data_IF_285776592388
#
_entry.id   IF_285776592388
#
_cell.length_a   1.000
_cell.length_b   1.000
_cell.length_c   1.000
_cell.angle_alpha   90.00
_cell.angle_beta   90.00
_cell.angle_gamma   90.00
#
_symmetry.space_group_name_H-M   'P 1'
#
loop_
_entity.id
_entity.type
_entity.pdbx_description
1 polymer ?
#
# COMPACT_ATOMS: atom_id res chain seq x y z
N UNK A 1 -5.28 23.69 3.07
CA UNK A 1 -5.95 22.44 3.58
C UNK A 1 -5.33 21.28 3.36
N UNK A 2 -4.91 21.49 1.91
CA UNK A 2 -4.73 20.20 0.99
C UNK A 2 -4.14 19.02 2.03
N UNK A 3 -2.78 18.96 2.68
CA UNK A 3 -2.34 18.05 3.49
C UNK A 3 -2.66 17.25 4.17
N UNK A 4 -3.72 16.78 4.05
CA UNK A 4 -4.59 15.78 5.49
C UNK A 4 -4.55 14.62 4.63
N UNK A 5 -5.36 15.41 3.36
CA UNK A 5 -5.66 14.22 2.49
C UNK A 5 -4.87 13.29 2.08
N UNK A 6 -3.26 14.01 1.47
CA UNK A 6 -2.19 13.48 1.36
C UNK A 6 -1.64 12.85 2.05
N UNK A 7 -1.70 13.10 3.26
CA UNK A 7 -0.70 12.43 4.69
C UNK A 7 -1.83 11.33 4.94
N UNK A 8 -2.71 11.14 5.13
CA UNK A 8 -3.78 9.98 4.85
C UNK A 8 -3.67 8.93 3.99
N UNK A 9 -3.48 9.34 2.60
CA UNK A 9 -2.77 8.57 1.72
C UNK A 9 -1.40 7.86 1.51
N UNK A 10 -0.56 8.70 2.19
CA UNK A 10 1.18 8.04 2.46
C UNK A 10 0.71 7.52 3.61
N UNK A 11 0.13 7.94 4.45
CA UNK A 11 0.20 6.83 5.68
C UNK A 11 -0.96 5.56 5.33
N UNK A 12 -1.78 5.43 4.55
CA UNK A 12 -2.21 4.55 3.77
C UNK A 12 -1.40 3.49 3.23
N UNK A 13 -0.66 4.56 2.35
CA UNK A 13 0.73 3.45 1.81
C UNK A 13 1.73 3.16 2.04
N UNK A 14 2.22 3.60 3.37
CA UNK A 14 3.63 2.79 4.15
C UNK A 14 2.92 1.71 4.75
N UNK A 15 1.49 1.84 5.34
CA UNK A 15 0.88 0.55 6.18
C UNK A 15 1.02 -0.66 4.46
N UNK A 16 0.49 -0.09 3.62
CA UNK A 16 0.37 -1.25 2.25
C UNK A 16 2.05 -2.20 2.35
N UNK A 17 2.98 -1.37 2.39
CA UNK A 17 4.49 -1.40 2.34
C UNK A 17 4.74 -2.19 3.45
N UNK A 18 4.50 -2.04 4.26
CA UNK A 18 5.01 -3.10 5.23
C UNK A 18 4.43 -4.20 5.75
N UNK A 19 2.95 -4.76 5.46
CA UNK A 19 1.81 -6.15 5.17
C UNK A 19 2.88 -6.42 4.10
N UNK A 20 2.93 -6.16 3.16
CA UNK A 20 4.17 -6.56 1.46
C UNK A 20 5.20 -7.16 2.24
N UNK A 21 5.55 -6.13 2.99
CA UNK A 21 7.22 -6.62 3.42
C UNK A 21 7.13 -7.95 4.58
N UNK A 22 6.32 -7.73 5.07
CA UNK A 22 5.84 -8.57 6.11
C UNK A 22 5.68 -9.83 5.37
N UNK A 23 4.80 -10.01 4.68
CA UNK A 23 4.43 -11.44 3.88
C UNK A 23 5.27 -11.83 2.95
N UNK A 24 6.59 -11.16 2.40
CA UNK A 24 7.14 -11.60 1.38
C UNK A 24 8.50 -12.46 2.31
N UNK A 25 8.32 -11.93 3.89
CA UNK A 25 9.28 -12.53 5.32
C UNK A 25 9.00 -14.00 5.80
N UNK A 26 7.35 -13.88 4.78
CA UNK A 26 6.98 -15.52 5.78
C UNK A 26 7.69 -16.80 4.81
N UNK A 27 7.90 -17.96 5.41
CA UNK A 27 8.16 -19.02 5.09
C UNK A 27 7.69 -19.56 4.05
N UNK A 28 6.22 -19.13 4.07
CA UNK A 28 5.60 -19.29 2.69
C UNK A 28 4.47 -18.10 2.53
N UNK A 29 4.76 -17.17 1.68
CA UNK A 29 4.06 -16.33 1.53
C UNK A 29 2.43 -16.39 0.79
N UNK A 30 1.87 -16.10 0.78
CA UNK A 30 0.53 -16.27 0.28
C UNK A 30 0.48 -15.17 -0.97
N UNK A 31 0.45 -16.00 -1.77
CA UNK A 31 0.86 -14.71 -3.54
C UNK A 31 -0.75 -13.99 -3.98
N UNK A 32 -2.11 -14.81 -3.56
CA UNK A 32 -3.40 -14.01 -3.59
C UNK A 32 -3.04 -12.80 -2.70
N UNK A 33 -2.94 -13.23 -1.42
CA UNK A 33 -2.62 -11.80 -0.05
C UNK A 33 -1.59 -10.57 -1.06
N UNK A 34 -0.55 -11.44 -1.24
CA UNK A 34 0.75 -10.62 -1.72
C UNK A 34 -0.06 -9.83 -3.24
N UNK A 35 -1.23 -10.41 -3.88
CA UNK A 35 -1.28 -9.75 -5.03
C UNK A 35 -2.40 -8.40 -5.08
N UNK A 36 -3.07 -8.71 -4.14
CA UNK A 36 -4.00 -7.90 -3.74
C UNK A 36 -3.59 -6.69 -2.91
N UNK A 37 -2.93 -6.80 -2.24
CA UNK A 37 -1.62 -5.87 -1.06
C UNK A 37 -0.90 -4.96 -2.59
N UNK A 38 -0.43 -5.48 -3.01
CA UNK A 38 0.19 -4.97 -4.36
C UNK A 38 -0.51 -4.20 -5.11
N UNK A 39 -1.98 -4.11 -5.59
CA UNK A 39 -2.94 -3.68 -6.02
C UNK A 39 -2.93 -2.72 -5.62
N UNK A 40 -3.91 -2.88 -4.54
CA UNK A 40 -4.05 -1.69 -3.47
C UNK A 40 -3.14 -0.42 -3.37
N UNK A 41 -1.87 -1.00 -3.16
CA UNK A 41 -0.66 0.02 -2.95
C UNK A 41 -0.60 0.43 -4.50
N UNK A 42 -0.66 0.47 -5.34
CA UNK A 42 -1.00 1.21 -6.66
C UNK A 42 -1.89 1.69 -6.77
N UNK A 43 -3.23 1.33 -6.39
CA UNK A 43 -4.14 2.40 -6.86
C UNK A 43 -3.94 3.31 -5.84
N UNK A 44 -3.18 3.67 -4.23
CA UNK A 44 -3.02 4.45 -3.58
C UNK A 44 -2.36 5.46 -3.85
N UNK A 45 -1.10 4.59 -4.96
CA UNK A 45 0.12 5.83 -5.47
C UNK A 45 -0.73 6.67 -6.77
N UNK A 46 -1.74 6.01 -7.45
CA UNK A 46 -2.45 6.53 -8.77
C UNK A 46 -3.65 7.56 -8.18
N UNK A 47 -4.11 7.18 -6.71
CA UNK A 47 -4.70 8.52 -6.35
C UNK A 47 -3.82 9.75 -5.58
N UNK A 48 -3.01 9.41 -5.22
CA UNK A 48 -1.60 10.46 -4.71
C UNK A 48 -1.41 11.08 -5.90
N UNK A 49 -1.10 10.06 -7.10
CA UNK A 49 -0.52 11.08 -8.44
C UNK A 49 -1.91 11.69 -9.19
N UNK A 50 -3.19 11.77 -9.08
CA UNK A 50 -4.30 12.75 -9.55
C UNK A 50 -4.69 13.73 -8.66
N UNK A 51 -4.19 13.96 -7.60
CA UNK A 51 -4.21 15.06 -7.20
C UNK A 51 -3.00 16.55 -7.79
#
# INVERSE_FOLDING_TARGET
>A
MQTAHQSALTAKHAVLDRQIAAEIQRPLPDAVTLAELKKQKLRIKQEMMQI
#
